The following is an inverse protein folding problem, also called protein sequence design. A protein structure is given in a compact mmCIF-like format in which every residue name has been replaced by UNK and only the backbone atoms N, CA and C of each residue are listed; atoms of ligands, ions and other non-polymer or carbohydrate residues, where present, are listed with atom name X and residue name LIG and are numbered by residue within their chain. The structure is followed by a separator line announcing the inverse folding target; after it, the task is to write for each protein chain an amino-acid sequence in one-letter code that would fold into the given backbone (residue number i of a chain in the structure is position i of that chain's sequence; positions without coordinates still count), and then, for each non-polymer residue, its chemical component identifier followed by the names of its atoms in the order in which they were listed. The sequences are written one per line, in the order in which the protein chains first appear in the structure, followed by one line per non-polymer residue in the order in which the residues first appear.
data_IF_073521480622
#
_entry.id   IF_073521480622
#
_cell.length_a   1.000
_cell.length_b   1.000
_cell.length_c   1.000
_cell.angle_alpha   90.00
_cell.angle_beta   90.00
_cell.angle_gamma   90.00
#
_symmetry.space_group_name_H-M   'P 1'
#
loop_
_entity.id
_entity.type
_entity.pdbx_description
1 polymer ?
#
# COMPACT_ATOMS: atom_id res chain seq x y z
N UNK A 1 -23.49 4.90 24.51
CA UNK A 1 -22.18 5.11 24.48
C UNK A 1 -21.76 4.18 23.31
N UNK A 2 -22.60 3.16 22.58
CA UNK A 2 -21.85 2.85 21.59
C UNK A 2 -21.40 3.45 20.35
N UNK A 3 -22.68 4.51 19.80
CA UNK A 3 -22.33 5.33 18.84
C UNK A 3 -21.12 6.05 18.67
N UNK A 4 -20.98 7.09 20.19
CA UNK A 4 -20.16 7.61 20.19
C UNK A 4 -18.87 7.09 20.27
N UNK A 5 -18.38 6.18 20.64
CA UNK A 5 -17.10 5.39 20.07
C UNK A 5 -17.17 5.23 18.84
N UNK A 6 -18.07 4.81 18.32
CA UNK A 6 -17.84 4.01 16.59
C UNK A 6 -17.62 5.35 15.84
N UNK A 7 -17.89 6.48 16.01
CA UNK A 7 -18.00 8.00 15.65
C UNK A 7 -16.69 8.58 15.89
N UNK A 8 -15.60 8.41 16.72
CA UNK A 8 -14.52 8.71 17.17
C UNK A 8 -13.38 8.23 16.61
N UNK A 9 -13.48 6.46 16.21
CA UNK A 9 -13.19 5.85 15.83
C UNK A 9 -12.86 5.96 14.27
N UNK A 10 -14.12 6.11 13.61
CA UNK A 10 -14.83 6.33 12.27
C UNK A 10 -13.56 7.46 12.10
N UNK A 11 -13.84 8.58 12.68
CA UNK A 11 -13.00 9.77 12.81
C UNK A 11 -11.68 9.73 12.70
N UNK A 12 -11.01 9.18 13.46
CA UNK A 12 -9.51 9.25 13.90
C UNK A 12 -8.79 8.13 12.59
N UNK A 13 -9.92 7.26 11.86
CA UNK A 13 -9.77 6.31 10.71
C UNK A 13 -9.47 7.27 9.74
N UNK A 14 -10.73 8.26 9.02
CA UNK A 14 -10.77 8.91 8.57
C UNK A 14 -8.60 9.76 8.52
N UNK A 15 -9.15 10.74 8.94
CA UNK A 15 -8.07 11.60 9.37
C UNK A 15 -6.59 11.33 8.85
N UNK A 16 -6.23 9.92 9.34
CA UNK A 16 -5.27 8.72 9.20
C UNK A 16 -4.86 8.70 7.77
N UNK A 17 -6.33 8.07 6.85
CA UNK A 17 -6.55 7.89 5.71
C UNK A 17 -6.16 9.15 4.62
N UNK A 18 -6.80 10.63 4.91
CA UNK A 18 -6.97 11.81 4.66
C UNK A 18 -5.61 12.48 4.43
N UNK A 19 -4.48 11.83 5.59
CA UNK A 19 -2.92 12.33 5.66
C UNK A 19 -2.26 11.62 4.71
N UNK A 20 -2.17 9.93 4.81
CA UNK A 20 -1.71 8.70 3.45
C UNK A 20 -2.32 9.93 2.43
N UNK A 21 -3.61 9.93 1.89
CA UNK A 21 -3.99 10.29 0.77
C UNK A 21 -3.41 11.54 -0.08
N UNK A 22 -3.28 12.59 0.82
CA UNK A 22 -2.28 14.30 0.93
C UNK A 22 -0.75 13.64 0.33
N UNK A 23 -0.14 13.15 1.22
CA UNK A 23 1.10 12.90 1.19
C UNK A 23 1.23 11.68 -0.21
N UNK A 24 0.51 11.45 -0.59
CA UNK A 24 0.60 10.27 -1.83
C UNK A 24 0.54 11.13 -3.05
N UNK A 25 -0.23 12.47 -3.02
CA UNK A 25 -0.30 12.92 -4.14
C UNK A 25 1.43 13.95 -4.38
N UNK A 26 2.13 13.70 -3.97
CA UNK A 26 3.69 13.69 -3.63
C UNK A 26 3.82 12.83 -4.81
N UNK A 27 5.09 13.07 -5.12
CA UNK A 27 6.26 12.39 -5.92
C UNK A 27 6.80 11.20 -5.19
N UNK A 28 6.97 9.79 -5.27
CA UNK A 28 8.16 8.95 -4.50
C UNK A 28 9.29 9.73 -4.12
N UNK A 29 9.78 9.29 -3.35
CA UNK A 29 11.07 9.51 -2.65
C UNK A 29 11.89 9.07 -1.92
N UNK A 30 11.22 7.80 -1.65
CA UNK A 30 12.10 7.01 -0.86
C UNK A 30 13.03 6.43 -1.87
N UNK A 31 14.39 6.04 -1.18
CA UNK A 31 14.97 5.65 -2.03
C UNK A 31 15.32 4.73 -2.57
N UNK A 32 14.42 3.29 -2.11
CA UNK A 32 14.63 2.20 -2.79
C UNK A 32 13.08 1.89 -3.37
N UNK A 33 11.98 2.78 -3.55
CA UNK A 33 10.99 3.19 -4.32
C UNK A 33 11.61 3.42 -5.67
N UNK A 34 13.09 5.08 -5.45
CA UNK A 34 13.23 5.49 -6.92
C UNK A 34 14.29 4.24 -7.83
N UNK A 35 14.68 3.08 -6.92
CA UNK A 35 16.00 2.68 -7.40
C UNK A 35 15.60 1.39 -7.84
N UNK A 36 14.27 0.56 -7.17
CA UNK A 36 14.14 -0.41 -7.55
C UNK A 36 12.89 -0.72 -8.36
N UNK A 37 11.72 -0.23 -7.38
CA UNK A 37 10.53 -0.56 -7.75
C UNK A 37 9.86 0.16 -8.69
N UNK A 38 10.54 1.59 -9.05
CA UNK A 38 9.89 2.12 -10.24
C UNK A 38 10.65 2.28 -11.07
N UNK A 39 12.19 2.22 -10.88
CA UNK A 39 13.21 2.57 -11.96
C UNK A 39 13.46 1.24 -13.09
N UNK A 40 13.30 -0.23 -12.65
CA UNK A 40 13.44 -1.05 -13.13
C UNK A 40 12.05 -1.35 -14.11
N UNK A 41 10.57 -1.44 -13.80
CA UNK A 41 9.85 -1.35 -14.71
C UNK A 41 9.39 0.00 -15.29
N UNK A 42 10.18 1.26 -15.13
CA UNK A 42 10.46 2.44 -16.21
C UNK A 42 11.43 1.99 -17.32
N UNK A 43 12.30 1.26 -16.97
CA UNK A 43 13.45 0.90 -18.06
C UNK A 43 12.77 -0.44 -18.87
N UNK A 44 12.13 -1.44 -18.15
CA UNK A 44 10.76 -2.24 -19.39
C UNK A 44 10.34 -1.77 -20.31
N UNK A 45 9.63 -0.15 -19.82
CA UNK A 45 8.87 0.32 -20.83
C UNK A 45 9.29 1.21 -21.44
N UNK A 46 10.87 1.49 -21.26
CA UNK A 46 11.41 2.55 -21.78
C UNK A 46 12.13 1.60 -23.49
N UNK A 47 12.67 0.14 -22.86
CA UNK A 47 12.94 -0.69 -23.99
C UNK A 47 12.08 -1.35 -24.41
N UNK A 48 10.43 -1.33 -24.39
CA UNK A 48 9.64 -1.54 -25.16
C UNK A 48 9.22 -3.29 -24.75
N UNK A 49 9.97 -3.64 -23.21
CA UNK A 49 10.10 -4.82 -22.82
C UNK A 49 10.47 -5.55 -21.81
N UNK A 50 10.89 -6.88 -21.42
CA UNK A 50 11.54 -7.21 -20.44
C UNK A 50 12.55 -7.35 -21.12
N UNK A 51 13.96 -7.06 -20.22
CA UNK A 51 15.18 -7.24 -20.65
C UNK A 51 16.31 -7.76 -19.54
N UNK A 52 17.19 -8.53 -19.57
CA UNK A 52 18.13 -8.86 -18.52
C UNK A 52 18.77 -7.50 -18.24
N UNK A 53 18.96 -7.03 -17.00
CA UNK A 53 19.82 -6.50 -16.63
C UNK A 53 21.02 -6.53 -15.45
N UNK A 54 22.14 -7.02 -15.73
CA UNK A 54 22.86 -7.47 -15.27
C UNK A 54 23.38 -6.60 -13.71
N UNK A 55 23.50 -5.42 -14.30
CA UNK A 55 23.97 -4.44 -13.40
C UNK A 55 22.71 -4.05 -12.23
N UNK A 56 21.41 -4.46 -12.40
CA UNK A 56 20.53 -4.52 -11.35
C UNK A 56 19.58 -5.49 -10.75
N UNK A 57 20.66 -6.00 -9.86
CA UNK A 57 20.26 -7.40 -9.20
C UNK A 57 19.08 -7.72 -8.83
N UNK A 58 18.42 -6.84 -8.36
CA UNK A 58 16.66 -6.84 -7.85
C UNK A 58 15.79 -6.79 -9.23
N UNK A 59 16.42 -6.81 -10.13
CA UNK A 59 15.89 -7.18 -11.42
C UNK A 59 15.21 -8.77 -11.69
N UNK A 60 16.21 -9.62 -10.82
CA UNK A 60 16.12 -10.89 -10.83
C UNK A 60 14.89 -11.49 -9.71
N UNK A 61 14.86 -10.56 -8.93
CA UNK A 61 13.29 -10.91 -8.01
C UNK A 61 12.23 -10.94 -9.05
N UNK A 62 10.98 -11.64 -8.02
CA UNK A 62 9.83 -11.58 -8.26
C UNK A 62 9.47 -10.17 -8.14
N UNK A 63 8.85 -9.31 -9.19
CA UNK A 63 8.43 -7.95 -9.61
C UNK A 63 6.97 -8.08 -9.47
N UNK A 64 6.09 -9.06 -9.37
CA UNK A 64 4.51 -9.20 -9.71
C UNK A 64 4.02 -8.24 -9.11
N UNK A 65 4.23 -7.07 -8.13
CA UNK A 65 3.90 -5.68 -7.16
C UNK A 65 4.13 -4.35 -8.51
N UNK A 66 5.39 -4.56 -8.61
CA UNK A 66 6.06 -3.89 -9.16
C UNK A 66 5.64 -3.80 -11.06
N UNK A 67 5.53 -4.72 -11.45
CA UNK A 67 4.33 -4.68 -12.59
C UNK A 67 3.08 -3.77 -12.47
N UNK A 68 2.58 -3.83 -11.31
CA UNK A 68 1.57 -2.65 -11.74
C UNK A 68 1.77 -0.87 -11.65
N UNK A 69 3.44 -1.44 -11.01
CA UNK A 69 3.14 0.13 -11.58
C UNK A 69 3.54 1.18 -12.99
N UNK A 70 4.05 -0.48 -13.37
CA UNK A 70 3.96 0.06 -14.83
C UNK A 70 2.74 0.93 -15.69
N UNK A 71 1.77 0.76 -14.87
CA UNK A 71 0.71 1.69 -15.46
C UNK A 71 0.68 3.20 -15.24
N UNK A 72 0.95 3.75 -14.05
CA UNK A 72 1.17 5.31 -13.61
C UNK A 72 2.57 5.50 -14.42
N UNK A 73 3.23 4.38 -14.32
CA UNK A 73 4.31 4.89 -15.19
C UNK A 73 4.44 5.79 -16.48
N UNK A 74 3.97 4.32 -17.19
CA UNK A 74 3.28 4.89 -18.71
C UNK A 74 2.70 5.96 -18.54
N UNK A 75 1.69 6.22 -18.11
CA UNK A 75 0.80 7.69 -17.67
C UNK A 75 2.01 8.95 -17.14
N UNK A 76 3.20 8.88 -17.30
CA UNK A 76 3.70 9.80 -16.63
C UNK A 76 3.67 10.47 -15.11
N UNK A 77 2.96 9.37 -14.58
CA UNK A 77 2.31 9.87 -13.12
C UNK A 77 2.74 8.78 -12.01
N UNK A 78 3.74 9.07 -11.75
CA UNK A 78 5.18 8.31 -10.59
C UNK A 78 4.59 8.37 -9.43
N UNK A 79 3.70 9.27 -8.92
CA UNK A 79 2.73 9.43 -7.67
C UNK A 79 1.67 8.54 -7.88
N UNK A 80 0.98 8.18 -8.53
CA UNK A 80 -0.15 7.20 -9.02
C UNK A 80 0.53 5.99 -8.05
N UNK A 81 1.67 5.50 -8.29
CA UNK A 81 2.61 4.05 -7.62
C UNK A 81 2.24 4.35 -6.17
N UNK A 82 1.94 5.02 -5.68
CA UNK A 82 1.69 4.85 -4.10
C UNK A 82 0.31 4.66 -4.11
N UNK A 83 -0.78 5.27 -4.78
CA UNK A 83 -2.22 4.50 -3.90
C UNK A 83 -2.07 3.17 -4.49
N UNK A 84 -1.33 2.66 -5.55
CA UNK A 84 -1.69 1.25 -5.43
C UNK A 84 -1.41 0.34 -4.15
N UNK A 85 0.17 1.00 -3.84
CA UNK A 85 0.63 0.06 -2.44
C UNK A 85 -0.25 1.10 -1.36
N UNK A 86 -1.07 2.04 -1.01
CA UNK A 86 -1.92 2.14 -0.23
C UNK A 86 -3.11 1.87 -0.54
N UNK A 87 -3.29 1.39 -1.57
CA UNK A 87 -4.85 0.22 -1.74
C UNK A 87 -4.68 -1.04 -1.48
N UNK A 88 -3.58 -1.54 -1.19
CA UNK A 88 -3.39 -3.02 -0.88
C UNK A 88 -3.17 -2.70 0.66
N UNK A 89 -3.00 -1.71 1.31
CA UNK A 89 -3.15 -1.14 2.86
C UNK A 89 -4.11 -1.01 3.22
N UNK A 90 -5.02 -0.60 2.61
CA UNK A 90 -6.88 0.04 2.63
C UNK A 90 -7.46 -1.83 2.46
N UNK A 91 -6.95 -2.67 1.52
CA UNK A 91 -7.48 -3.90 1.46
C UNK A 91 -7.58 -5.18 2.44
N UNK A 92 -5.71 -4.89 3.45
CA UNK A 92 -5.44 -5.30 4.63
C UNK A 92 -6.22 -4.81 5.50
N UNK A 93 -6.55 -3.16 5.57
CA UNK A 93 -7.56 -3.07 6.83
C UNK A 93 -8.66 -3.42 6.61
N UNK A 94 -9.68 -3.24 5.86
CA UNK A 94 -10.86 -4.04 5.32
C UNK A 94 -10.98 -5.42 5.56
N UNK A 95 -9.66 -5.88 5.63
CA UNK A 95 -9.82 -7.83 5.88
C UNK A 95 -9.71 -7.86 7.20
N UNK A 96 -8.99 -6.92 8.06
CA UNK A 96 -9.14 -7.32 9.62
C UNK A 96 -10.39 -7.04 10.32
N UNK A 97 -10.88 -6.03 9.73
CA UNK A 97 -12.51 -4.99 9.86
C UNK A 97 -13.18 -6.65 9.55
N UNK A 98 -13.51 -7.23 8.52
CA UNK A 98 -14.48 -7.80 8.64
C UNK A 98 -14.45 -9.09 8.99
N UNK A 99 -12.82 -9.76 9.88
CA UNK A 99 -12.71 -10.79 10.69
C UNK A 99 -12.78 -10.20 11.91
N UNK A 100 -13.03 -8.92 12.72
CA UNK A 100 -13.01 -8.80 13.89
C UNK A 100 -14.28 -8.72 13.79
N UNK A 101 -14.78 -7.80 12.88
CA UNK A 101 -16.53 -7.70 13.22
C UNK A 101 -17.26 -8.67 13.29
N UNK A 102 -16.93 -9.76 12.49
CA UNK A 102 -17.94 -11.25 12.58
C UNK A 102 -17.67 -12.04 14.23
N UNK A 103 -16.52 -11.63 14.36
CA UNK A 103 -16.44 -12.98 15.89
C UNK A 103 -16.66 -11.77 17.10
N UNK A 104 -16.43 -10.21 17.16
CA UNK A 104 -16.15 -9.79 18.36
C UNK A 104 -17.11 -8.37 18.19
N UNK A 105 -17.73 -8.15 16.76
CA UNK A 105 -18.62 -6.70 16.71
C UNK A 105 -18.52 -6.06 16.17
N UNK A 106 -18.32 -4.58 15.78
CA UNK A 106 -17.65 -3.40 14.89
C UNK A 106 -17.17 -2.70 15.69
N UNK A 107 -17.01 -2.77 16.76
CA UNK A 107 -15.82 -1.81 17.83
C UNK A 107 -14.88 -2.49 17.83
N UNK A 108 -14.43 -3.92 17.52
CA UNK A 108 -13.45 -4.02 17.70
C UNK A 108 -12.70 -4.51 16.16
N UNK A 109 -13.22 -4.47 15.28
CA UNK A 109 -13.31 -4.44 13.82
C UNK A 109 -12.71 -2.77 13.77
N UNK A 110 -13.18 -1.98 13.77
CA UNK A 110 -12.69 -0.24 13.75
C UNK A 110 -11.54 -0.32 14.76
N UNK A 111 -11.09 -0.86 15.93
CA UNK A 111 -10.23 -0.41 16.76
C UNK A 111 -8.63 -1.68 16.12
N UNK A 112 -9.37 -2.60 15.48
CA UNK A 112 -8.23 -3.73 14.24
C UNK A 112 -7.56 -2.74 13.39
N UNK A 113 -8.58 -2.32 12.57
CA UNK A 113 -8.21 -1.12 11.59
C UNK A 113 -7.62 0.19 11.98
N UNK A 114 -7.97 0.51 12.75
CA UNK A 114 -6.84 1.56 13.69
C UNK A 114 -5.55 1.40 14.05
N UNK A 115 -5.67 0.22 14.89
CA UNK A 115 -4.39 -0.15 15.08
C UNK A 115 -3.44 -0.25 13.99
N UNK A 116 -4.01 -1.14 12.94
CA UNK A 116 -2.91 -1.41 11.84
C UNK A 116 -2.49 -0.37 11.10
N UNK A 117 -3.31 0.38 10.51
CA UNK A 117 -2.99 1.93 9.95
C UNK A 117 -2.45 3.07 10.87
N UNK A 118 -2.90 2.89 11.91
CA UNK A 118 -1.85 4.02 12.87
C UNK A 118 0.00 3.50 12.81
N UNK A 119 0.28 2.19 12.80
CA UNK A 119 1.60 1.33 13.27
C UNK A 119 2.32 2.20 12.13
N UNK A 120 3.24 3.07 12.56
CA UNK A 120 4.48 3.83 12.24
C UNK A 120 4.99 3.11 10.86
N UNK A 121 5.18 2.08 10.80
CA UNK A 121 5.94 1.31 9.92
C UNK A 121 4.61 1.31 8.70
N UNK A 122 3.29 0.73 8.33
CA UNK A 122 2.36 0.78 7.56
C UNK A 122 2.17 2.18 7.02
N UNK A 123 2.20 2.81 8.17
CA UNK A 123 1.82 4.14 7.81
C UNK A 123 2.98 4.80 6.91
N UNK A 124 3.92 4.75 7.17
CA UNK A 124 5.26 5.28 5.84
C UNK A 124 5.08 4.29 5.14
N UNK A 125 4.91 3.22 5.08
CA UNK A 125 4.81 2.22 3.99
C UNK A 125 3.43 2.60 3.17
N UNK A 126 2.76 2.94 3.38
CA UNK A 126 1.32 3.25 2.70
C UNK A 126 1.36 4.76 1.92
N UNK A 127 2.46 5.33 2.03
CA UNK A 127 3.07 6.68 1.36
C UNK A 127 3.65 6.73 0.64
N UNK A 128 4.34 5.24 0.03
CA UNK A 128 5.73 5.07 -0.64
C UNK A 128 5.56 3.78 -1.80
N UNK A 129 6.10 3.93 -2.75
CA UNK A 129 5.27 2.84 -3.83
C UNK A 129 6.28 1.67 -3.64
N UNK A 130 6.39 0.59 -2.72
CA UNK A 130 6.96 -0.33 -2.28
C UNK A 130 5.98 -1.67 -2.70
N UNK A 131 6.58 -2.93 -2.06
CA UNK A 131 5.49 -3.69 -2.22
C UNK A 131 5.57 -4.46 -0.89
N UNK A 132 5.39 -4.21 0.18
CA UNK A 132 5.15 -4.87 1.75
C UNK A 132 3.76 -4.93 1.62
N UNK A 133 2.94 -3.55 1.84
CA UNK A 133 1.69 -3.77 1.83
C UNK A 133 0.90 -4.86 0.92
N UNK A 134 1.49 -5.70 -0.36
CA UNK A 134 0.79 -6.15 -1.50
C UNK A 134 1.54 -7.52 -0.72
N UNK A 135 2.53 -7.67 -0.21
CA UNK A 135 2.75 -8.51 0.29
C UNK A 135 2.11 -9.31 1.74
N UNK A 136 1.90 -8.08 2.23
CA UNK A 136 0.48 -8.17 3.88
C UNK A 136 -0.63 -8.81 3.30
N UNK A 137 -0.89 -7.79 2.10
CA UNK A 137 -2.64 -8.56 1.89
C UNK A 137 -2.49 -9.96 1.58
N UNK A 138 -1.68 -10.31 0.63
CA UNK A 138 -1.68 -11.62 0.21
C UNK A 138 -2.01 -12.55 1.19
N UNK A 139 -0.84 -12.58 2.27
CA UNK A 139 -0.62 -12.85 3.01
C UNK A 139 -1.73 -13.41 4.20
N UNK A 140 -2.56 -12.33 4.18
CA UNK A 140 -3.69 -11.70 5.10
C UNK A 140 -4.78 -12.51 4.77
N UNK A 141 -4.55 -12.42 3.23
CA UNK A 141 -6.24 -13.30 2.59
C UNK A 141 -5.87 -14.21 2.10
N UNK A 142 -4.57 -15.10 2.18
CA UNK A 142 -4.43 -16.70 2.72
C UNK A 142 -4.48 -17.40 3.71
N UNK A 143 -5.05 -16.42 5.05
CA UNK A 143 -5.59 -17.22 6.48
C UNK A 143 -6.69 -16.64 7.05
N UNK A 144 -7.39 -15.38 6.14
CA UNK A 144 -8.43 -15.56 6.63
C UNK A 144 -9.82 -15.58 5.76
#
# INVERSE_FOLDING_TARGET
MHRGLTAILGIAIFLILLSEFILNLTPPTARDALIHHLAIPKLWLKNGGFYEMPWADFSYFPMNIDLLYMIPLYLQKDFLANFIHMGFGIATALLIYRYLNKRTGPISGLLGVLIFISTPIVFRLSTQAYVDLGLTFFSAASIF
#
